data_IF_394217755250
#
_entry.id   IF_394217755250
#
_cell.length_a   1.000
_cell.length_b   1.000
_cell.length_c   1.000
_cell.angle_alpha   90.00
_cell.angle_beta   90.00
_cell.angle_gamma   90.00
#
_symmetry.space_group_name_H-M   'P 1'
#
loop_
_entity.id
_entity.type
_entity.pdbx_description
1 polymer ?
#
# COMPACT_ATOMS: atom_id res chain seq x y z
N UNK A 1 10.86 49.95 26.95
CA UNK A 1 9.87 49.81 27.53
C UNK A 1 9.55 49.23 25.57
N UNK A 2 9.95 49.99 24.37
CA UNK A 2 10.03 49.09 23.01
C UNK A 2 10.12 47.29 23.03
N UNK A 3 11.38 47.17 23.59
CA UNK A 3 12.22 45.39 23.57
C UNK A 3 11.15 44.58 24.09
N UNK A 4 10.47 45.23 25.25
CA UNK A 4 9.40 44.26 26.15
C UNK A 4 7.91 44.29 25.28
N UNK A 5 7.61 44.89 24.55
CA UNK A 5 6.32 45.12 23.68
C UNK A 5 6.78 44.23 22.57
N UNK A 6 7.96 44.63 22.12
CA UNK A 6 8.55 43.55 20.89
C UNK A 6 8.28 41.64 21.55
N UNK A 7 9.13 41.89 22.86
CA UNK A 7 9.04 40.58 23.05
C UNK A 7 7.89 39.59 23.27
N UNK A 8 6.94 40.49 23.88
CA UNK A 8 5.41 39.87 24.17
C UNK A 8 4.66 39.95 22.43
N UNK A 9 5.13 40.79 21.16
CA UNK A 9 4.51 40.97 20.09
C UNK A 9 4.98 39.12 19.43
N UNK A 10 6.31 39.08 19.67
CA UNK A 10 6.70 37.83 19.13
C UNK A 10 6.04 36.09 19.62
N UNK A 11 6.24 36.34 21.01
CA UNK A 11 5.22 35.50 21.91
C UNK A 11 3.99 35.38 21.63
N UNK A 12 3.19 36.24 20.89
CA UNK A 12 2.05 35.99 21.07
C UNK A 12 1.70 35.81 19.01
N UNK A 13 2.41 35.62 18.38
CA UNK A 13 3.21 34.36 17.44
C UNK A 13 3.22 33.34 17.42
N UNK A 14 3.74 32.60 18.29
CA UNK A 14 3.80 31.45 18.62
C UNK A 14 2.42 30.34 18.81
N UNK A 15 1.52 31.17 17.89
CA UNK A 15 -0.01 30.20 17.53
C UNK A 15 0.32 29.10 17.18
N UNK A 16 0.19 27.76 18.58
CA UNK A 16 -0.18 26.77 18.13
C UNK A 16 -0.54 25.75 16.96
N UNK A 17 1.42 25.66 15.89
CA UNK A 17 1.58 24.89 14.95
C UNK A 17 0.90 23.65 15.15
N UNK A 18 -0.18 23.28 15.20
CA UNK A 18 -1.01 21.87 14.94
C UNK A 18 0.44 21.11 13.70
N UNK A 19 0.99 20.32 14.18
CA UNK A 19 2.01 19.43 13.23
C UNK A 19 0.64 18.65 12.42
N UNK A 20 1.65 18.83 11.64
CA UNK A 20 1.15 18.17 10.01
C UNK A 20 0.39 16.51 10.29
N UNK A 21 -0.73 16.50 10.31
CA UNK A 21 -1.45 15.07 10.49
C UNK A 21 -0.78 14.00 9.74
N UNK A 22 0.60 14.27 8.94
CA UNK A 22 1.08 13.05 8.06
C UNK A 22 2.19 12.99 9.06
N UNK A 23 2.41 11.25 9.25
CA UNK A 23 2.76 10.19 9.49
C UNK A 23 3.18 10.31 10.71
N UNK A 24 2.23 9.33 11.46
CA UNK A 24 1.69 8.55 12.54
C UNK A 24 2.82 7.19 12.66
N UNK A 25 3.27 6.82 11.79
CA UNK A 25 4.26 5.67 12.03
C UNK A 25 5.46 5.28 10.86
N UNK A 26 6.57 5.06 11.42
CA UNK A 26 7.57 5.14 10.34
C UNK A 26 7.65 4.05 9.46
N UNK A 27 8.45 3.66 8.68
CA UNK A 27 8.23 2.47 7.22
C UNK A 27 7.28 2.54 6.37
N UNK A 28 6.70 3.72 5.84
CA UNK A 28 5.64 4.00 5.56
C UNK A 28 5.65 2.90 4.04
N UNK A 29 6.22 2.42 3.91
CA UNK A 29 6.62 2.31 2.04
C UNK A 29 6.54 0.83 2.24
N UNK A 30 5.99 0.00 3.27
CA UNK A 30 5.86 -1.58 3.27
C UNK A 30 4.28 -1.22 2.96
N UNK A 31 3.45 -0.05 2.84
CA UNK A 31 1.72 0.19 2.74
C UNK A 31 2.17 -0.17 1.14
N UNK A 32 2.82 0.41 0.79
CA UNK A 32 2.83 0.85 -0.74
C UNK A 32 2.53 -0.25 -1.56
N UNK A 33 1.87 -0.26 -2.84
CA UNK A 33 1.33 -1.19 -3.53
C UNK A 33 2.32 -1.77 -4.16
N UNK A 34 2.22 -3.82 -4.15
CA UNK A 34 3.53 -3.92 -4.65
C UNK A 34 3.62 -4.93 -5.59
N UNK A 35 2.00 -4.14 -6.63
CA UNK A 35 2.24 -4.89 -7.72
C UNK A 35 1.27 -4.03 -9.24
N UNK A 36 1.24 -3.74 -10.05
CA UNK A 36 0.66 -3.37 -11.10
C UNK A 36 -0.86 -4.07 -10.91
N UNK A 37 -1.00 -5.26 -10.99
CA UNK A 37 -2.34 -6.19 -10.93
C UNK A 37 -3.15 -5.34 -9.56
N UNK A 38 -2.08 -5.41 -8.41
CA UNK A 38 -3.22 -4.66 -7.02
C UNK A 38 -3.66 -3.47 -7.13
N UNK A 39 -2.38 -1.96 -8.11
CA UNK A 39 -3.28 -1.36 -8.59
C UNK A 39 -4.04 -0.83 -8.89
N UNK A 40 -4.47 -1.89 -9.50
CA UNK A 40 -5.33 -1.67 -10.85
C UNK A 40 -6.59 -2.26 -10.30
N UNK A 41 -6.56 -3.14 -9.38
CA UNK A 41 -7.97 -3.67 -8.35
C UNK A 41 -8.14 -2.59 -6.95
N UNK A 42 -7.66 -1.50 -7.00
CA UNK A 42 -7.49 -0.69 -6.12
C UNK A 42 -6.57 -0.71 -5.05
N UNK A 43 -5.72 -1.41 -5.45
CA UNK A 43 -4.66 -0.68 -4.39
C UNK A 43 -4.40 -2.23 -3.62
N UNK A 44 -5.10 -2.71 -2.79
CA UNK A 44 -5.07 -3.35 -1.29
C UNK A 44 -6.12 -4.69 -2.12
N UNK A 45 -5.80 -5.75 -2.48
CA UNK A 45 -6.42 -7.10 -2.84
C UNK A 45 -5.75 -8.14 -1.85
N UNK A 46 -6.48 -9.12 -1.21
CA UNK A 46 -5.61 -10.04 -0.47
C UNK A 46 -6.31 -11.62 -0.71
N UNK A 47 -7.16 -11.37 -1.62
CA UNK A 47 -7.80 -12.95 -2.04
C UNK A 47 -7.52 -13.53 -3.58
N UNK A 48 -6.26 -12.95 -4.11
CA UNK A 48 -5.67 -13.46 -4.99
C UNK A 48 -5.08 -15.05 -4.77
N UNK A 49 -5.63 -16.03 -5.59
CA UNK A 49 -4.77 -17.59 -5.13
C UNK A 49 -4.43 -18.05 -6.65
N UNK A 50 -3.40 -17.83 -7.36
CA UNK A 50 -2.90 -18.19 -8.40
C UNK A 50 -1.25 -18.03 -8.57
N UNK A 51 -0.89 -17.74 -10.03
CA UNK A 51 0.66 -17.94 -9.93
C UNK A 51 1.28 -16.55 -10.11
N UNK A 52 0.76 -15.50 -9.58
CA UNK A 52 1.21 -13.96 -8.73
C UNK A 52 1.73 -14.31 -8.22
N UNK A 53 3.13 -13.88 -7.53
CA UNK A 53 4.08 -14.46 -6.38
C UNK A 53 4.09 -12.93 -5.72
N UNK A 54 3.71 -11.72 -6.45
CA UNK A 54 3.59 -10.35 -5.79
C UNK A 54 2.31 -10.28 -4.85
N UNK A 55 1.14 -11.74 -4.74
CA UNK A 55 -0.07 -11.15 -3.51
C UNK A 55 1.01 -12.06 -2.22
N UNK A 56 1.61 -12.41 -2.56
CA UNK A 56 2.15 -13.01 -1.24
C UNK A 56 3.11 -12.38 -0.54
N UNK A 57 3.56 -11.08 -0.97
CA UNK A 57 3.93 -9.19 -0.44
C UNK A 57 2.71 -9.17 0.59
N UNK A 58 1.36 -9.59 0.50
CA UNK A 58 0.54 -8.85 1.20
C UNK A 58 -0.59 -9.46 1.90
N UNK A 59 -0.31 -11.00 1.35
CA UNK A 59 -1.50 -11.88 2.11
C UNK A 59 -0.31 -12.85 1.84
N UNK A 60 0.35 -13.67 2.74
CA UNK A 60 0.84 -14.62 3.23
C UNK A 60 0.19 -15.71 2.87
N UNK A 61 -1.34 -15.88 3.81
CA UNK A 61 -1.95 -17.17 3.15
C UNK A 61 -1.94 -17.79 1.68
N UNK A 62 -1.56 -16.95 0.52
CA UNK A 62 -1.35 -16.68 -0.81
C UNK A 62 -0.37 -18.17 -1.08
N UNK A 63 -0.14 -17.57 -0.63
CA UNK A 63 1.85 -18.81 -0.84
C UNK A 63 0.85 -19.83 -0.88
N UNK A 64 1.11 -20.35 -2.61
CA UNK A 64 0.72 -21.66 -2.93
C UNK A 64 1.74 -22.64 -4.28
N UNK A 65 1.42 -23.87 -4.08
CA UNK A 65 2.45 -24.61 -5.26
C UNK A 65 2.53 -24.10 -7.04
N UNK A 66 1.50 -23.49 -7.07
CA UNK A 66 1.62 -22.52 -8.78
C UNK A 66 2.16 -21.39 -8.50
N UNK A 67 3.16 -20.84 -7.38
CA UNK A 67 3.55 -19.87 -7.34
C UNK A 67 5.48 -20.34 -8.13
N UNK A 68 5.76 -22.27 -8.01
CA UNK A 68 6.41 -22.74 -8.14
C UNK A 68 7.30 -22.05 -9.33
N UNK A 69 8.77 -21.71 -8.93
CA UNK A 69 9.56 -21.44 -9.69
C UNK A 69 9.30 -19.97 -10.53
N UNK A 70 7.52 -19.54 -10.23
CA UNK A 70 7.73 -17.71 -10.42
C UNK A 70 8.26 -16.80 -9.86
N UNK A 71 8.74 -16.01 -11.10
CA UNK A 71 9.37 -14.49 -10.61
C UNK A 71 8.73 -13.77 -11.33
N UNK A 72 8.78 -11.98 -10.20
CA UNK A 72 7.99 -11.09 -10.45
C UNK A 72 9.27 -10.09 -10.12
N UNK A 73 9.62 -8.78 -11.35
CA UNK A 73 9.69 -7.33 -10.39
C UNK A 73 8.41 -6.78 -11.12
N UNK A 74 8.52 -5.29 -10.03
CA UNK A 74 7.58 -4.31 -9.99
C UNK A 74 8.37 -3.36 -10.12
N UNK A 75 8.07 -1.91 -10.76
CA UNK A 75 8.56 -0.43 -10.66
C UNK A 75 7.11 0.34 -10.42
N UNK A 76 7.35 1.51 -9.66
CA UNK A 76 6.45 2.62 -10.19
C UNK A 76 6.93 3.75 -10.05
N UNK A 77 7.11 4.61 -10.62
CA UNK A 77 7.50 6.24 -10.36
C UNK A 77 6.28 6.48 -9.88
N UNK A 78 6.74 7.53 -8.30
CA UNK A 78 5.62 8.73 -7.24
C UNK A 78 6.22 9.88 -7.56
N UNK A 79 5.15 10.27 -7.04
CA UNK A 79 5.71 11.86 -6.91
C UNK A 79 6.88 12.39 -6.44
N UNK A 80 6.70 13.54 -7.17
CA UNK A 80 8.30 14.22 -6.77
C UNK A 80 9.77 13.72 -6.92
N UNK A 81 9.52 12.17 -7.94
CA UNK A 81 11.01 11.72 -8.51
C UNK A 81 10.85 10.62 -8.01
N UNK A 82 10.06 10.21 -6.87
CA UNK A 82 10.83 8.79 -5.89
C UNK A 82 10.28 7.84 -6.82
N UNK A 83 11.14 6.80 -6.45
CA UNK A 83 10.58 5.55 -7.69
C UNK A 83 10.41 4.06 -6.20
N UNK A 84 9.74 3.55 -6.30
CA UNK A 84 9.84 2.29 -5.51
C UNK A 84 9.70 0.88 -6.76
N UNK A 85 10.11 0.14 -6.17
CA UNK A 85 9.70 -1.52 -6.53
C UNK A 85 9.58 -2.66 -5.72
N UNK A 86 8.99 -3.84 -6.48
CA UNK A 86 9.29 -4.79 -5.42
C UNK A 86 10.21 -5.82 -6.41
N UNK A 87 10.59 -7.24 -5.92
CA UNK A 87 10.72 -8.37 -6.66
C UNK A 87 9.96 -9.53 -5.66
N UNK A 88 10.03 -10.27 -6.07
CA UNK A 88 9.09 -11.65 -5.19
C UNK A 88 9.16 -12.93 -6.48
N UNK A 89 10.14 -13.94 -5.53
CA UNK A 89 10.28 -15.01 -6.25
C UNK A 89 9.69 -16.43 -5.29
N UNK A 90 8.98 -17.77 -5.78
CA UNK A 90 8.63 -18.49 -4.97
C UNK A 90 9.06 -19.61 -5.55
N UNK A 91 9.38 -20.97 -4.46
CA UNK A 91 10.21 -21.76 -4.94
C UNK A 91 9.72 -22.69 -3.58
N UNK A 92 9.28 -24.31 -4.58
CA UNK A 92 8.48 -25.09 -4.13
C UNK A 92 9.51 -26.86 -3.99
N UNK A 93 9.79 -26.70 -2.20
CA UNK A 93 10.65 -27.42 -2.16
C UNK A 93 10.37 -29.13 -2.31
N UNK A 94 9.15 -29.44 -1.85
CA UNK A 94 8.48 -30.58 -1.78
C UNK A 94 7.13 -30.16 -1.33
N UNK A 95 5.96 -31.63 -1.96
CA UNK A 95 4.66 -31.63 -1.53
C UNK A 95 4.42 -31.59 -0.23
N UNK A 96 5.46 -31.86 0.42
CA UNK A 96 5.72 -31.81 2.21
C UNK A 96 5.81 -30.70 2.91
N UNK A 97 7.05 -30.58 2.31
CA UNK A 97 7.41 -28.67 3.08
C UNK A 97 6.72 -27.41 1.96
N UNK A 98 5.93 -27.59 0.94
CA UNK A 98 5.05 -26.93 0.73
C UNK A 98 5.91 -25.63 -0.07
N UNK A 99 5.06 -24.21 -0.30
CA UNK A 99 6.01 -23.03 -1.04
C UNK A 99 6.54 -22.56 -0.10
N UNK A 100 8.16 -21.86 -0.35
CA UNK A 100 8.65 -21.05 0.27
C UNK A 100 8.66 -20.01 -0.09
N UNK A 101 8.20 -18.10 -0.04
CA UNK A 101 8.01 -17.12 -0.83
C UNK A 101 9.41 -16.58 -0.13
N UNK A 102 9.73 -15.52 -1.23
CA UNK A 102 11.36 -14.65 -1.22
C UNK A 102 10.97 -13.27 -1.63
N UNK A 103 10.65 -11.98 -1.26
CA UNK A 103 9.95 -11.04 -1.34
C UNK A 103 10.99 -9.54 -0.89
N UNK A 104 10.91 -8.78 -2.17
CA UNK A 104 11.87 -7.85 -1.75
C UNK A 104 10.73 -6.25 -1.82
N UNK A 105 10.90 -5.56 -1.16
CA UNK A 105 10.20 -3.76 -1.12
C UNK A 105 11.26 -3.04 -1.24
N UNK A 106 11.34 -2.35 -2.01
CA UNK A 106 12.57 -0.85 -1.75
C UNK A 106 11.78 0.62 -2.52
N UNK A 107 12.49 1.42 -2.12
CA UNK A 107 12.25 2.91 -2.03
C UNK A 107 12.88 3.80 -2.41
N UNK A 108 13.07 4.80 -3.11
CA UNK A 108 14.15 5.52 -3.00
C UNK A 108 13.79 6.94 -3.09
N UNK A 109 14.04 7.73 -2.43
CA UNK A 109 13.22 8.71 -2.53
C UNK A 109 13.83 9.97 -3.27
N UNK A 110 15.16 9.99 -3.87
CA UNK A 110 15.68 10.76 -5.47
C UNK A 110 16.57 11.82 -4.26
N UNK A 111 17.30 12.84 -5.29
CA UNK A 111 17.45 13.40 -4.68
C UNK A 111 17.38 14.94 -4.21
N UNK A 112 17.97 15.31 -2.80
CA UNK A 112 17.02 16.62 -2.52
C UNK A 112 17.95 17.63 -2.61
N UNK A 113 17.68 19.06 -2.86
CA UNK A 113 18.68 20.57 -2.24
C UNK A 113 18.90 20.41 -0.99
N UNK A 114 20.11 20.19 -0.39
CA UNK A 114 20.27 20.29 1.22
C UNK A 114 20.23 22.08 1.03
N UNK A 115 19.55 22.72 2.15
CA UNK A 115 19.78 24.32 2.31
C UNK A 115 19.75 24.42 3.78
N UNK A 116 20.57 24.87 4.54
CA UNK A 116 20.85 25.84 6.10
C UNK A 116 19.66 26.39 6.19
N UNK A 117 19.95 26.96 7.34
CA UNK A 117 18.85 28.07 8.24
C UNK A 117 18.87 29.52 7.42
N UNK A 118 19.92 30.12 6.39
CA UNK A 118 19.75 30.85 6.11
C UNK A 118 20.09 31.02 4.07
N UNK A 119 19.42 29.97 3.91
CA UNK A 119 19.18 29.59 2.78
C UNK A 119 20.22 29.15 1.90
N UNK A 120 21.50 29.50 2.48
CA UNK A 120 22.83 28.67 1.44
C UNK A 120 22.96 27.23 1.80
N UNK A 121 22.85 26.75 0.26
CA UNK A 121 23.18 25.58 -0.09
C UNK A 121 24.59 24.48 0.64
N UNK A 122 24.08 23.35 1.29
CA UNK A 122 24.30 22.21 1.62
C UNK A 122 24.99 21.17 1.55
N UNK A 123 25.02 20.58 0.00
CA UNK A 123 25.01 20.37 -0.79
C UNK A 123 23.87 19.28 -1.12
N UNK A 124 23.54 17.68 -1.44
CA UNK A 124 22.66 17.46 -2.25
C UNK A 124 21.91 16.22 -1.33
N UNK A 125 21.02 15.97 -0.57
CA UNK A 125 20.95 14.60 0.15
C UNK A 125 20.03 13.47 -0.34
N UNK A 126 19.92 12.02 -0.14
CA UNK A 126 19.06 11.33 -0.92
C UNK A 126 18.53 10.38 0.47
N UNK A 127 17.56 9.65 0.50
CA UNK A 127 17.15 8.39 1.35
C UNK A 127 16.78 7.07 0.75
N UNK A 128 16.88 6.00 0.74
CA UNK A 128 16.36 4.81 0.48
C UNK A 128 16.05 4.03 2.12
N UNK A 129 14.90 3.14 1.44
CA UNK A 129 14.40 1.96 2.57
C UNK A 129 14.28 1.11 1.59
N UNK A 130 14.45 -0.26 2.63
CA UNK A 130 14.68 -1.66 1.71
C UNK A 130 13.86 -2.60 2.91
N UNK A 131 12.60 -3.37 2.70
CA UNK A 131 12.46 -4.54 3.20
C UNK A 131 12.50 -5.68 2.55
N UNK A 132 13.11 -7.37 3.14
CA UNK A 132 13.44 -7.97 2.52
C UNK A 132 12.48 -9.04 3.79
N UNK A 133 11.92 -9.70 2.74
CA UNK A 133 10.71 -10.61 3.51
C UNK A 133 10.63 -12.34 3.00
N UNK A 134 10.77 -12.83 4.33
CA UNK A 134 10.30 -14.21 3.73
C UNK A 134 9.72 -15.00 4.44
N UNK A 135 8.43 -15.87 3.39
CA UNK A 135 7.01 -16.26 3.59
C UNK A 135 7.04 -18.00 3.39
N UNK A 136 5.84 -17.77 4.10
CA UNK A 136 5.64 -19.55 4.51
C UNK A 136 4.01 -19.91 4.56
N UNK A 137 3.79 -20.88 3.71
CA UNK A 137 2.09 -21.24 3.88
C UNK A 137 1.98 -22.36 4.59
N UNK A 138 1.11 -23.16 5.12
CA UNK A 138 0.35 -23.92 5.66
C UNK A 138 -1.03 -24.31 5.20
N UNK A 139 -1.70 -25.19 4.83
CA UNK A 139 -2.74 -25.27 4.38
C UNK A 139 -3.32 -26.53 5.39
N UNK A 140 -4.40 -26.02 5.94
CA UNK A 140 -5.21 -27.13 6.78
C UNK A 140 -5.72 -27.84 6.19
N UNK A 141 -5.47 -29.35 6.80
CA UNK A 141 -5.97 -30.85 5.75
C UNK A 141 -7.39 -30.51 6.34
N UNK A 142 -7.97 -31.31 5.21
CA UNK A 142 -9.61 -31.56 5.55
C UNK A 142 -10.47 -30.31 5.56
N UNK A 143 -9.66 -29.05 5.34
CA UNK A 143 -10.71 -27.90 5.16
C UNK A 143 -9.99 -27.09 4.00
N UNK A 144 -11.08 -25.96 3.94
CA UNK A 144 -10.83 -25.08 2.77
C UNK A 144 -10.11 -24.14 2.81
N UNK A 145 -9.44 -23.63 4.47
CA UNK A 145 -8.86 -23.16 5.36
C UNK A 145 -6.98 -23.10 4.87
N UNK A 146 -6.31 -21.58 4.38
CA UNK A 146 -5.30 -21.70 3.93
C UNK A 146 -4.83 -20.90 4.83
N UNK A 147 -3.25 -20.42 5.63
CA UNK A 147 -2.27 -19.59 7.42
C UNK A 147 -1.28 -19.33 6.52
N UNK A 148 -0.94 -18.06 6.51
CA UNK A 148 0.39 -17.87 6.39
C UNK A 148 1.11 -16.89 6.91
N UNK A 149 2.75 -16.79 7.05
CA UNK A 149 3.03 -15.46 7.38
C UNK A 149 4.15 -15.62 6.71
N UNK A 150 4.77 -13.90 7.12
CA UNK A 150 5.85 -13.49 6.18
C UNK A 150 6.43 -12.69 7.46
N UNK A 151 7.86 -13.12 7.47
CA UNK A 151 8.97 -12.16 8.24
C UNK A 151 9.28 -11.64 7.79
N UNK A 152 9.48 -9.94 8.02
CA UNK A 152 10.38 -9.22 7.43
C UNK A 152 11.36 -8.29 8.29
N UNK A 153 12.79 -8.36 7.50
CA UNK A 153 13.61 -7.34 7.95
C UNK A 153 13.80 -6.08 7.44
N UNK A 154 13.66 -4.79 8.11
CA UNK A 154 13.40 -3.56 7.03
C UNK A 154 14.85 -2.69 7.71
N UNK A 155 15.39 -2.36 6.73
CA UNK A 155 16.31 -0.94 6.63
C UNK A 155 15.95 0.22 6.04
N UNK A 156 16.12 1.29 6.84
CA UNK A 156 15.79 2.61 6.37
C UNK A 156 17.13 3.88 6.41
N UNK A 157 17.70 4.44 5.20
CA UNK A 157 18.46 4.94 5.68
C UNK A 157 17.50 6.49 4.74
N UNK A 158 17.56 7.61 5.52
CA UNK A 158 17.82 9.39 5.61
C UNK A 158 18.63 10.24 5.67
N UNK A 159 19.16 10.53 4.53
CA UNK A 159 20.56 10.90 4.86
C UNK A 159 21.53 10.51 5.59
N UNK A 160 21.84 10.81 6.43
CA UNK A 160 22.70 10.41 7.79
C UNK A 160 21.64 9.52 8.52
N UNK A 161 20.80 9.88 8.81
CA UNK A 161 19.93 8.85 10.21
C UNK A 161 20.07 7.41 9.29
N UNK A 162 19.99 6.64 10.22
CA UNK A 162 19.56 4.90 9.98
C UNK A 162 18.84 4.57 10.49
N UNK A 163 17.76 3.57 10.37
CA UNK A 163 16.83 2.60 11.45
C UNK A 163 16.42 1.20 10.69
N UNK A 164 16.42 0.52 11.28
CA UNK A 164 16.63 -0.98 11.56
C UNK A 164 15.24 -1.53 12.23
N UNK A 165 14.46 -2.31 11.42
CA UNK A 165 13.31 -2.58 12.01
C UNK A 165 12.75 -4.58 11.52
N UNK A 166 12.09 -4.77 12.40
CA UNK A 166 11.63 -5.79 12.05
C UNK A 166 10.08 -6.37 12.26
N UNK A 167 9.10 -7.12 11.00
CA UNK A 167 7.78 -7.07 11.36
C UNK A 167 7.31 -8.25 10.82
N UNK A 168 6.46 -8.98 11.22
CA UNK A 168 5.56 -9.61 10.94
C UNK A 168 4.20 -9.74 10.28
N UNK A 169 3.86 -10.89 9.38
CA UNK A 169 2.59 -10.46 8.60
C UNK A 169 1.84 -11.77 8.78
N UNK A 170 0.60 -11.71 8.79
CA UNK A 170 -0.38 -13.09 9.23
C UNK A 170 -1.37 -13.25 8.28
N UNK A 171 -2.26 -14.16 7.46
CA UNK A 171 -2.88 -14.47 6.43
C UNK A 171 -3.90 -15.36 6.87
N UNK A 172 -4.89 -15.10 7.02
CA UNK A 172 -5.99 -16.79 6.71
C UNK A 172 -7.13 -15.95 5.72
N UNK A 173 -6.87 -17.26 5.07
CA UNK A 173 -7.76 -17.11 3.55
C UNK A 173 -8.68 -18.69 3.49
N UNK A 174 -9.83 -18.22 3.33
CA UNK A 174 -10.55 -19.60 2.77
C UNK A 174 -11.06 -19.28 1.58
N UNK A 175 -10.96 -20.88 1.00
CA UNK A 175 -11.29 -21.12 -0.62
C UNK A 175 -12.60 -21.63 -0.97
N UNK A 176 -13.53 -21.33 -1.03
CA UNK A 176 -14.57 -22.38 -1.87
C UNK A 176 -14.13 -22.85 -3.61
N UNK A 177 -13.73 -23.79 -3.69
CA UNK A 177 -14.08 -24.21 -5.22
C UNK A 177 -14.96 -24.16 -6.18
N UNK A 178 -16.19 -24.69 -5.37
CA UNK A 178 -17.35 -25.06 -5.85
C UNK A 178 -17.71 -23.59 -6.42
N UNK A 179 -17.80 -22.86 -5.65
CA UNK A 179 -18.18 -21.46 -6.18
C UNK A 179 -17.28 -19.90 -6.93
N UNK A 180 -16.21 -21.00 -6.56
CA UNK A 180 -14.73 -19.90 -6.90
C UNK A 180 -15.25 -18.75 -6.18
N UNK A 181 -14.91 -19.24 -5.00
CA UNK A 181 -15.32 -17.68 -4.12
C UNK A 181 -14.19 -18.09 -3.01
N UNK A 182 -13.40 -16.57 -2.59
CA UNK A 182 -11.89 -16.71 -1.90
C UNK A 182 -12.37 -15.34 -0.39
N UNK A 183 -12.60 -15.66 0.67
CA UNK A 183 -12.51 -14.83 1.42
C UNK A 183 -11.36 -14.34 2.30
N UNK A 184 -10.33 -13.78 2.48
CA UNK A 184 -9.18 -13.52 3.38
C UNK A 184 -8.65 -12.02 4.60
N UNK A 185 -8.57 -12.56 5.81
CA UNK A 185 -8.30 -11.68 6.61
C UNK A 185 -6.41 -11.43 6.86
N UNK A 186 -5.71 -10.46 6.99
CA UNK A 186 -4.67 -9.60 6.72
C UNK A 186 -4.15 -9.51 7.87
N UNK A 187 -3.34 -9.30 8.92
CA UNK A 187 -2.71 -8.82 9.61
C UNK A 187 -1.31 -8.19 9.54
N UNK A 188 -1.10 -6.88 9.02
CA UNK A 188 0.29 -7.08 7.96
C UNK A 188 1.38 -5.89 9.27
N UNK A 189 2.47 -5.98 9.09
CA UNK A 189 3.47 -4.71 9.80
C UNK A 189 3.20 -5.02 11.26
N UNK A 190 2.76 -6.28 11.98
CA UNK A 190 3.14 -6.15 13.38
C UNK A 190 4.97 -6.48 13.85
N UNK A 191 5.42 -5.43 14.28
CA UNK A 191 6.59 -5.68 14.53
C UNK A 191 7.03 -4.04 15.34
N UNK A 192 8.52 -3.77 15.20
CA UNK A 192 9.12 -2.82 15.91
C UNK A 192 10.29 -2.63 15.31
N UNK A 193 10.99 -1.21 15.79
CA UNK A 193 12.02 -0.77 15.41
C UNK A 193 13.41 -1.16 16.26
N UNK A 194 14.63 -1.88 15.80
CA UNK A 194 15.65 -2.28 16.79
C UNK A 194 16.64 -1.26 16.75
N UNK A 195 16.63 0.06 15.86
CA UNK A 195 17.27 0.96 15.58
C UNK A 195 16.37 1.84 15.48
N UNK A 196 16.58 3.15 16.00
CA UNK A 196 15.71 4.53 15.74
C UNK A 196 16.64 5.62 15.37
N UNK A 197 15.91 6.18 14.35
CA UNK A 197 16.74 7.34 13.39
C UNK A 197 17.68 8.28 14.96
N UNK A 198 16.32 8.78 15.33
CA UNK A 198 16.85 10.17 16.97
C UNK A 198 16.75 9.36 17.96
N UNK A 199 16.56 8.63 18.69
CA UNK A 199 16.42 7.59 20.08
C UNK A 199 15.08 7.91 20.51
N UNK A 200 14.08 8.11 19.11
CA UNK A 200 12.64 7.81 19.44
C UNK A 200 12.00 6.77 18.95
N UNK A 201 11.69 5.34 19.64
CA UNK A 201 10.73 4.24 19.01
C UNK A 201 9.31 4.94 18.49
N UNK A 202 9.04 4.54 16.92
CA UNK A 202 7.92 4.96 16.26
C UNK A 202 7.21 3.39 16.20
N UNK A 203 6.36 3.92 15.42
CA UNK A 203 5.38 2.63 15.39
C UNK A 203 5.26 2.19 13.85
N UNK A 204 4.95 1.24 14.11
CA UNK A 204 5.65 0.45 12.43
C UNK A 204 3.90 0.82 12.00
N UNK A 205 3.61 0.87 10.52
CA UNK A 205 2.68 1.02 9.97
C UNK A 205 1.79 -0.21 9.91
N UNK A 206 0.78 -0.86 10.96
CA UNK A 206 -0.20 -1.76 11.11
C UNK A 206 -1.03 -1.54 10.81
N UNK A 207 -1.43 -2.54 10.05
CA UNK A 207 -2.77 -2.98 9.04
C UNK A 207 -3.66 -3.82 9.19
N UNK A 208 -4.88 -4.01 9.56
CA UNK A 208 -5.75 -5.12 9.12
C UNK A 208 -6.92 -4.86 7.99
N UNK A 209 -6.75 -6.20 7.61
CA UNK A 209 -7.66 -6.40 6.43
C UNK A 209 -7.91 -7.35 6.21
N UNK A 210 -9.43 -7.22 5.55
CA UNK A 210 -10.76 -8.48 4.98
C UNK A 210 -10.94 -8.61 3.68
N UNK A 211 -11.33 -9.20 3.13
CA UNK A 211 -11.31 -8.98 1.56
C UNK A 211 -12.04 -10.52 1.40
N UNK A 212 -13.04 -10.28 0.09
CA UNK A 212 -13.85 -11.24 -0.66
C UNK A 212 -13.69 -11.26 -1.92
N UNK A 213 -13.90 -12.49 -2.77
CA UNK A 213 -13.98 -12.10 -3.82
C UNK A 213 -14.68 -13.55 -4.78
N UNK A 214 -15.31 -13.35 -6.40
CA UNK A 214 -15.92 -14.98 -6.64
C UNK A 214 -15.64 -14.06 -8.19
N UNK A 215 -15.35 -15.56 -8.87
CA UNK A 215 -15.65 -15.03 -10.14
C UNK A 215 -16.95 -15.73 -10.79
N UNK A 216 -17.42 -15.34 -11.57
CA UNK A 216 -18.76 -15.54 -12.09
C UNK A 216 -19.29 -16.58 -13.16
N UNK A 217 -19.95 -17.71 -12.26
CA UNK A 217 -20.19 -18.64 -13.61
C UNK A 217 -20.39 -18.65 -14.74
N UNK A 218 -21.46 -17.40 -15.38
CA UNK A 218 -20.80 -17.63 -16.88
C UNK A 218 -20.73 -16.25 -17.45
N UNK A 219 -19.57 -15.27 -16.61
CA UNK A 219 -19.27 -14.15 -17.23
C UNK A 219 -17.77 -14.46 -16.45
N UNK A 220 -16.43 -14.25 -17.33
CA UNK A 220 -15.39 -14.39 -16.72
C UNK A 220 -14.88 -13.35 -15.95
N UNK A 221 -15.33 -13.18 -15.46
CA UNK A 221 -15.34 -11.87 -14.06
C UNK A 221 -15.12 -11.71 -13.30
N UNK A 222 -14.25 -11.58 -12.14
CA UNK A 222 -13.42 -12.01 -10.79
C UNK A 222 -14.08 -10.13 -10.39
N UNK A 223 -15.07 -10.40 -9.67
CA UNK A 223 -15.55 -9.13 -8.48
C UNK A 223 -14.54 -9.40 -7.19
N UNK A 224 -14.12 -8.36 -6.60
CA UNK A 224 -12.71 -7.97 -5.13
C UNK A 224 -14.03 -7.31 -4.54
N UNK A 225 -14.20 -7.36 -3.42
CA UNK A 225 -14.16 -6.17 -2.04
C UNK A 225 -13.12 -6.48 -1.20
N UNK A 226 -12.12 -5.19 -0.92
CA UNK A 226 -11.51 -5.35 0.48
C UNK A 226 -12.26 -3.73 1.55
N UNK A 227 -12.24 -4.34 2.65
CA UNK A 227 -11.92 -3.60 3.62
C UNK A 227 -10.61 -3.28 4.28
N UNK A 228 -10.28 -2.41 4.27
CA UNK A 228 -8.84 -2.05 4.30
C UNK A 228 -9.03 -1.57 5.53
N UNK A 229 -7.55 -1.03 6.57
CA UNK A 229 -7.42 -0.36 8.07
C UNK A 229 -8.48 -1.15 9.19
N UNK A 230 -9.32 -1.90 9.22
CA UNK A 230 -9.94 -2.18 10.17
C UNK A 230 -9.65 -2.18 11.52
N UNK A 231 -8.35 -1.95 11.88
CA UNK A 231 -8.03 -1.34 13.33
C UNK A 231 -7.82 -0.16 13.87
N UNK A 232 -8.12 0.80 12.90
CA UNK A 232 -8.18 2.45 12.70
C UNK A 232 -9.74 2.74 12.25
N UNK A 233 -10.52 3.71 13.37
CA UNK A 233 -12.03 3.87 13.55
C UNK A 233 -12.27 5.37 13.99
N UNK A 234 -12.44 6.96 13.60
CA UNK A 234 -12.39 6.99 12.16
C UNK A 234 -11.16 7.28 11.28
N UNK A 235 -10.88 6.09 10.22
CA UNK A 235 -9.84 6.57 9.55
C UNK A 235 -10.25 7.91 8.78
N UNK A 236 -11.54 8.75 8.86
CA UNK A 236 -11.27 9.58 7.86
C UNK A 236 -11.12 11.14 8.71
N UNK A 237 -10.02 11.45 8.40
CA UNK A 237 -9.73 13.04 9.15
C UNK A 237 -11.07 13.98 7.85
N UNK A 238 -10.83 15.48 8.83
CA UNK A 238 -11.22 16.60 8.35
C UNK A 238 -10.61 17.01 7.40
N UNK A 239 -10.76 17.69 6.04
CA UNK A 239 -9.39 17.96 5.09
C UNK A 239 -9.87 20.00 5.48
N UNK A 240 -8.76 20.62 5.91
CA UNK A 240 -8.54 21.64 6.15
C UNK A 240 -8.31 23.11 4.99
N UNK A 241 -8.46 22.31 3.94
CA UNK A 241 -8.50 22.86 2.97
C UNK A 241 -10.12 23.08 2.00
N UNK A 242 -10.92 22.51 3.00
CA UNK A 242 -12.21 22.53 2.72
C UNK A 242 -13.17 23.39 3.91
N UNK A 243 -12.75 23.46 5.01
CA UNK A 243 -13.36 24.19 6.01
C UNK A 243 -13.55 26.00 5.34
N UNK A 244 -15.05 26.27 5.90
CA UNK A 244 -15.36 27.22 5.53
C UNK A 244 -15.71 28.21 6.62
N UNK A 245 -15.08 29.48 6.20
CA UNK A 245 -14.59 30.58 6.58
C UNK A 245 -16.24 31.20 6.77
N UNK A 246 -16.84 31.73 8.12
CA UNK A 246 -17.96 32.66 8.28
C UNK A 246 -17.44 34.02 8.10
N UNK A 247 -18.74 34.95 7.83
CA UNK A 247 -18.08 36.47 7.95
C UNK A 247 -17.48 36.87 9.53
N UNK A 248 -17.35 35.98 10.51
CA UNK A 248 -16.62 36.50 11.79
C UNK A 248 -15.22 36.16 11.60
N UNK A 249 -15.29 35.72 10.79
CA UNK A 249 -13.51 34.92 10.86
C UNK A 249 -13.41 33.08 11.41
N UNK A 250 -14.52 32.84 11.81
CA UNK A 250 -14.32 31.09 12.42
C UNK A 250 -14.30 30.53 10.87
N UNK A 251 -13.86 29.48 11.52
CA UNK A 251 -13.48 28.35 10.24
C UNK A 251 -14.26 27.19 11.00
N UNK A 252 -15.24 26.56 10.34
CA UNK A 252 -15.42 25.72 10.73
C UNK A 252 -15.31 24.08 10.11
N UNK A 253 -14.96 23.11 10.70
CA UNK A 253 -14.32 22.01 10.11
C UNK A 253 -15.51 21.07 8.99
N UNK A 254 -15.10 20.22 8.05
CA UNK A 254 -16.34 19.62 7.62
C UNK A 254 -16.35 17.93 8.59
N UNK A 255 -18.03 17.86 9.19
CA UNK A 255 -17.88 16.28 9.79
C UNK A 255 -17.74 14.90 9.07
N UNK A 256 -17.00 14.71 9.37
CA UNK A 256 -16.80 12.88 8.69
C UNK A 256 -18.10 12.56 9.05
N UNK A 257 -19.21 12.15 8.50
CA UNK A 257 -20.15 10.75 8.90
C UNK A 257 -19.98 9.90 9.14
N UNK A 258 -20.48 8.61 9.77
CA UNK A 258 -20.05 7.59 10.07
C UNK A 258 -20.21 6.47 8.61
N UNK A 259 -21.61 6.56 7.81
CA UNK A 259 -21.12 6.40 6.32
C UNK A 259 -19.71 6.66 5.25
N UNK A 260 -19.47 7.64 5.73
CA UNK A 260 -18.42 8.47 4.71
C UNK A 260 -17.22 8.05 5.42
N UNK A 261 -17.17 7.58 6.78
CA UNK A 261 -15.75 6.75 7.32
C UNK A 261 -16.14 5.04 6.91
N UNK A 262 -17.06 4.48 7.01
CA UNK A 262 -17.49 3.07 6.60
C UNK A 262 -16.54 3.14 5.37
N UNK A 263 -17.40 3.90 4.19
CA UNK A 263 -16.76 4.07 2.37
C UNK A 263 -15.39 3.97 2.55
N UNK A 264 -14.90 5.09 3.55
CA UNK A 264 -13.32 5.02 3.28
C UNK A 264 -12.24 4.11 4.01
N UNK A 265 -13.19 2.72 4.36
CA UNK A 265 -12.58 1.44 4.60
C UNK A 265 -12.80 0.83 3.02
N UNK A 266 -13.50 1.22 2.33
CA UNK A 266 -14.23 0.10 1.18
C UNK A 266 -12.98 0.50 -0.12
N UNK A 267 -12.59 -0.84 -0.84
CA UNK A 267 -12.18 -1.14 -2.10
C UNK A 267 -13.08 -1.78 -3.02
N UNK A 268 -13.36 -1.44 -4.58
CA UNK A 268 -13.76 -2.30 -5.01
C UNK A 268 -12.79 -2.00 -6.37
N UNK A 269 -12.79 -3.74 -6.95
CA UNK A 269 -11.97 -4.21 -7.67
C UNK A 269 -12.78 -5.03 -8.70
N UNK A 270 -12.68 -4.76 -9.97
CA UNK A 270 -12.82 -6.25 -10.83
C UNK A 270 -12.28 -6.54 -12.26
N UNK A 271 -11.63 -7.62 -12.14
CA UNK A 271 -10.70 -8.47 -13.37
C UNK A 271 -11.52 -9.21 -14.17
N UNK A 272 -11.70 -8.88 -15.66
CA UNK A 272 -12.21 -9.36 -16.58
C UNK A 272 -11.00 -10.64 -17.13
N UNK A 273 -11.01 -11.96 -17.45
CA UNK A 273 -10.26 -12.91 -18.32
C UNK A 273 -9.47 -13.17 -16.90
N UNK A 274 -9.68 -13.28 -15.96
CA UNK A 274 -8.09 -13.33 -14.87
C UNK A 274 -7.47 -14.82 -15.37
N UNK A 275 -7.91 -15.71 -16.05
CA UNK A 275 -7.26 -17.13 -16.19
C UNK A 275 -6.72 -16.76 -17.75
N UNK A 276 -6.79 -16.33 -18.35
CA UNK A 276 -6.47 -15.82 -19.80
C UNK A 276 -4.91 -15.03 -19.89
N UNK A 277 -4.65 -15.34 -21.26
CA UNK A 277 -3.42 -14.38 -21.19
C UNK A 277 -3.47 -12.94 -21.17
N UNK A 278 -5.10 -12.44 -21.87
CA UNK A 278 -4.94 -11.01 -21.70
C UNK A 278 -6.25 -10.59 -20.54
N UNK A 279 -5.82 -9.55 -19.67
CA UNK A 279 -6.54 -9.31 -18.41
C UNK A 279 -6.95 -7.93 -18.33
N UNK A 280 -8.36 -7.20 -18.30
CA UNK A 280 -8.74 -5.98 -17.67
C UNK A 280 -8.78 -6.34 -16.56
N UNK A 281 -8.59 -4.85 -15.73
CA UNK A 281 -9.12 -4.99 -14.58
C UNK A 281 -9.27 -3.29 -14.20
N UNK A 282 -9.83 -3.29 -13.31
CA UNK A 282 -10.71 -1.76 -12.76
C UNK A 282 -11.17 -1.99 -11.48
N UNK A 283 -10.56 -0.91 -10.55
CA UNK A 283 -10.63 -0.74 -9.49
C UNK A 283 -11.34 0.68 -8.94
N UNK A 284 -11.45 0.84 -7.95
CA UNK A 284 -12.12 2.20 -7.16
C UNK A 284 -11.64 2.36 -5.57
N UNK A 285 -10.87 3.12 -5.18
CA UNK A 285 -10.65 2.90 -3.38
C UNK A 285 -11.52 4.28 -3.11
N UNK A 286 -12.10 3.95 -2.38
CA UNK A 286 -13.35 4.84 -1.95
C UNK A 286 -12.09 6.32 -0.96
N UNK A 287 -11.39 6.14 -0.23
CA UNK A 287 -10.38 6.62 0.82
C UNK A 287 -9.88 7.68 -0.44
N UNK A 288 -9.36 7.09 -1.52
CA UNK A 288 -8.34 7.81 -2.21
C UNK A 288 -9.32 8.93 -2.83
N UNK A 289 -10.55 8.63 -2.94
CA UNK A 289 -10.87 9.01 -4.44
C UNK A 289 -11.45 10.43 -2.97
N UNK A 290 -12.12 10.34 -1.80
CA UNK A 290 -12.30 11.26 -1.27
C UNK A 290 -11.18 12.05 -0.39
N UNK A 291 -9.92 11.61 0.17
CA UNK A 291 -8.81 12.32 0.35
C UNK A 291 -8.29 13.53 -0.35
N UNK A 292 -8.25 12.54 -1.67
CA UNK A 292 -7.53 13.83 -3.22
C UNK A 292 -8.53 14.22 -4.10
N UNK A 293 -9.83 14.40 -3.41
CA UNK A 293 -10.64 15.48 -4.31
C UNK A 293 -10.36 17.06 -3.54
N UNK A 294 -10.45 17.48 -4.80
CA UNK A 294 -10.45 18.92 -5.10
C UNK A 294 -11.61 19.61 -5.39
N UNK A 295 -11.82 20.31 -4.42
CA UNK A 295 -13.16 21.30 -4.48
C UNK A 295 -13.34 21.70 -6.27
N UNK A 296 -14.43 21.90 -6.59
CA UNK A 296 -14.65 22.63 -8.11
C UNK A 296 -13.87 21.88 -9.17
N UNK A 297 -13.55 20.68 -8.93
CA UNK A 297 -12.99 20.38 -9.97
C UNK A 297 -13.12 18.76 -10.02
N UNK A 298 -13.89 17.99 -11.34
CA UNK A 298 -13.58 16.41 -11.73
C UNK A 298 -12.75 15.48 -11.14
N UNK A 299 -13.35 14.49 -9.98
CA UNK A 299 -12.21 13.95 -9.50
C UNK A 299 -12.59 12.58 -9.83
N UNK A 300 -11.25 12.16 -10.24
CA UNK A 300 -11.03 10.29 -10.43
C UNK A 300 -10.18 9.88 -9.57
N UNK A 301 -9.73 10.56 -8.79
CA UNK A 301 -8.43 9.84 -7.85
C UNK A 301 -8.35 8.73 -7.04
N UNK A 302 -9.79 8.31 -7.47
CA UNK A 302 -10.12 6.87 -6.69
C UNK A 302 -9.94 5.65 -7.54
N UNK A 303 -10.14 6.05 -9.16
CA UNK A 303 -9.94 4.98 -10.36
C UNK A 303 -8.50 4.42 -10.65
N UNK A 304 -8.42 3.26 -11.23
CA UNK A 304 -7.56 3.18 -11.46
C UNK A 304 -7.94 1.55 -12.33
N UNK A 305 -7.10 1.60 -13.31
CA UNK A 305 -7.13 0.94 -14.55
C UNK A 305 -5.48 0.10 -15.21
N UNK A 306 -5.76 -1.05 -15.30
CA UNK A 306 -4.56 -1.97 -15.72
C UNK A 306 -4.95 -3.19 -16.76
N UNK A 307 -3.69 -3.60 -17.51
CA UNK A 307 -4.26 -4.45 -18.60
C UNK A 307 -2.92 -5.35 -18.14
N UNK A 308 -3.20 -6.74 -18.63
CA UNK A 308 -2.04 -7.55 -18.16
C UNK A 308 -2.33 -8.21 -19.88
N UNK A 309 -1.01 -8.93 -19.90
CA UNK A 309 -0.65 -9.68 -21.26
C UNK A 309 0.31 -10.68 -21.12
N UNK A 310 0.17 -11.74 -20.80
CA UNK A 310 1.11 -13.05 -20.98
C UNK A 310 1.60 -13.23 -22.55
N UNK A 311 2.73 -13.19 -22.63
CA UNK A 311 3.18 -14.16 -23.95
C UNK A 311 4.03 -15.42 -23.58
N UNK A 312 4.32 -16.07 -23.69
CA UNK A 312 5.21 -17.79 -23.51
C UNK A 312 5.16 -17.83 -21.74
N UNK A 313 6.00 -17.11 -21.44
CA UNK A 313 6.75 -17.74 -19.83
C UNK A 313 6.38 -16.18 -18.91
N UNK A 314 6.55 -15.38 -20.35
CA UNK A 314 6.69 -13.78 -19.65
C UNK A 314 4.76 -13.21 -19.32
N UNK A 315 4.64 -12.40 -18.04
CA UNK A 315 3.38 -11.97 -18.42
C UNK A 315 3.36 -10.10 -18.16
N UNK A 316 3.25 -9.71 -18.74
CA UNK A 316 3.44 -7.92 -18.75
C UNK A 316 2.44 -7.18 -18.03
N UNK A 317 2.40 -6.94 -16.99
CA UNK A 317 1.65 -6.13 -16.76
C UNK A 317 1.65 -4.72 -16.47
N UNK A 318 0.56 -3.50 -16.99
CA UNK A 318 0.78 -1.90 -16.74
C UNK A 318 -0.70 -1.72 -16.23
N UNK A 319 -0.52 -0.53 -15.57
CA UNK A 319 -1.18 0.05 -14.98
C UNK A 319 -1.16 1.63 -14.53
N UNK A 320 -2.41 2.26 -14.59
CA UNK A 320 -2.36 3.16 -14.69
C UNK A 320 -3.72 3.64 -13.34
N UNK A 321 -3.07 4.51 -12.33
CA UNK A 321 -3.68 4.85 -11.25
C UNK A 321 -4.05 6.68 -11.40
N UNK A 322 -4.40 7.16 -11.03
CA UNK A 322 -5.29 8.54 -11.01
C UNK A 322 -4.91 8.84 -9.50
N UNK A 323 -3.80 9.76 -9.02
CA UNK A 323 -3.79 10.13 -7.29
C UNK A 323 -4.61 11.67 -7.08
N UNK A 324 -4.18 12.33 -8.61
CA UNK A 324 -4.58 13.53 -8.04
C UNK A 324 -4.91 14.19 -10.06
N UNK A 325 -5.75 14.88 -9.93
CA UNK A 325 -5.89 16.32 -10.96
C UNK A 325 -4.49 16.33 -12.19
N UNK A 326 -3.41 16.25 -11.06
CA UNK A 326 -2.20 17.01 -11.74
C UNK A 326 -1.08 15.88 -11.90
N UNK A 327 -1.34 14.61 -11.42
CA UNK A 327 -0.42 13.40 -11.05
C UNK A 327 -1.19 11.66 -11.21
N UNK A 328 -0.81 11.28 -12.53
CA UNK A 328 -0.92 9.94 -12.82
C UNK A 328 0.75 9.49 -12.28
N UNK A 329 0.00 8.40 -11.76
CA UNK A 329 1.44 7.09 -11.41
C UNK A 329 0.82 5.95 -12.07
N UNK A 330 2.09 5.36 -12.82
CA UNK A 330 1.83 4.61 -13.73
C UNK A 330 2.73 3.09 -13.02
N UNK A 331 2.11 2.04 -13.30
CA UNK A 331 3.02 0.97 -12.88
C UNK A 331 3.36 -0.15 -13.88
N UNK A 332 4.49 -0.23 -13.97
CA UNK A 332 4.78 -1.48 -14.79
C UNK A 332 5.48 -2.95 -13.59
N UNK A 333 4.78 -3.98 -14.43
CA UNK A 333 5.83 -5.34 -14.00
C UNK A 333 5.74 -6.65 -15.36
N UNK A 334 6.62 -7.15 -14.48
CA UNK A 334 6.89 -8.10 -15.18
C UNK A 334 7.14 -9.57 -14.46
N UNK A 335 6.25 -10.61 -14.51
CA UNK A 335 6.28 -11.60 -14.08
C UNK A 335 6.84 -12.82 -15.01
N UNK A 336 7.83 -13.80 -14.75
CA UNK A 336 8.09 -14.48 -15.47
C UNK A 336 8.45 -15.99 -15.04
N UNK A 337 7.69 -17.20 -15.98
CA UNK A 337 7.80 -18.85 -15.58
C UNK A 337 8.92 -19.11 -15.30
N UNK A 338 10.19 -19.80 -14.79
CA UNK A 338 11.13 -20.23 -15.23
C UNK A 338 11.53 -21.64 -15.08
N UNK A 339 10.16 -22.33 -15.21
CA UNK A 339 10.11 -23.89 -15.15
C UNK A 339 10.74 -24.23 -16.75
#
# INVERSE_FOLDING_TARGET
MIRRITALFFLGFASVCFAQLGGESTYQFLNLISSPRQAALGGKIITNFDKDVTEALYNPASINSDMHNQAALNVSSYLGGITYGTAAYAYTWDRRVQTFHFGVTYINYGEFDGRDLNGIATGTFSGNEVALSFGYNYNIPFTDFYVGANAKVITSQLEQYNSVGGAIDLGVMYINENLDFHAALTVRNLGTQFTTYAGVNERLPFEVNFGMSQTLEYIPLRWHLTLENLQEWPIGVSNPARATTDLSGNQTEEKVGFLNNTLRHLILGAELWPDRGFNLRLGYNFRRAEELRILDQRNFSGLSFGVGLKINKMKFSYTHARYTASANTSFFGLQIDLN
#
